data_IF_440485272329
#
_entry.id   IF_440485272329
#
_cell.length_a   1.000
_cell.length_b   1.000
_cell.length_c   1.000
_cell.angle_alpha   90.00
_cell.angle_beta   90.00
_cell.angle_gamma   90.00
#
_symmetry.space_group_name_H-M   'P 1'
#
loop_
_entity.id
_entity.type
_entity.pdbx_description
1 polymer ?
#
# COMPACT_ATOMS: atom_id res chain seq x y z
N UNK A 1 8.60 -15.48 -3.51
CA UNK A 1 8.50 -14.45 -2.56
C UNK A 1 7.38 -14.93 -1.68
N UNK A 2 8.00 -15.89 -0.80
CA UNK A 2 7.03 -16.71 0.31
C UNK A 2 5.59 -15.76 0.85
N UNK A 3 4.42 -16.75 1.62
CA UNK A 3 3.33 -16.60 1.91
C UNK A 3 3.74 -15.83 3.31
N UNK A 4 3.76 -14.55 3.71
CA UNK A 4 3.88 -13.86 5.08
C UNK A 4 2.95 -13.48 5.65
N UNK A 5 2.82 -14.47 6.90
CA UNK A 5 1.76 -14.42 7.82
C UNK A 5 1.02 -12.91 8.45
N UNK A 6 0.14 -12.21 8.86
CA UNK A 6 -0.30 -10.88 9.20
C UNK A 6 0.22 -11.03 10.08
N UNK A 7 0.82 -9.55 10.83
CA UNK A 7 0.96 -9.20 12.00
C UNK A 7 0.16 -9.67 13.49
N UNK A 8 0.75 -9.64 14.42
CA UNK A 8 0.05 -9.37 15.28
C UNK A 8 -0.27 -8.26 16.05
N UNK A 9 -1.74 -8.02 16.24
CA UNK A 9 -2.21 -6.60 16.49
C UNK A 9 -3.25 -6.70 17.48
N UNK A 10 -3.51 -5.56 18.48
CA UNK A 10 -4.53 -5.22 19.15
C UNK A 10 -5.74 -5.54 18.48
N UNK A 11 -6.42 -5.53 19.44
CA UNK A 11 -8.16 -5.52 19.13
C UNK A 11 -8.51 -4.24 18.50
N UNK A 12 -8.31 -2.90 19.17
CA UNK A 12 -8.38 -1.59 18.67
C UNK A 12 -7.57 -1.56 16.95
N UNK A 13 -6.42 -1.99 16.92
CA UNK A 13 -5.90 -1.56 15.77
C UNK A 13 -6.41 -3.09 14.57
N UNK A 14 -6.81 -3.87 15.20
CA UNK A 14 -7.37 -4.86 13.61
C UNK A 14 -8.88 -4.83 13.67
N UNK A 15 -10.04 -3.88 14.27
CA UNK A 15 -11.38 -3.40 13.93
C UNK A 15 -10.79 -1.83 13.49
N UNK A 16 -9.51 -1.19 13.40
CA UNK A 16 -8.87 0.08 12.04
C UNK A 16 -8.48 -0.68 10.63
N UNK A 17 -8.34 -1.39 10.91
CA UNK A 17 -7.48 -2.46 10.14
C UNK A 17 -8.69 -3.08 9.03
N UNK A 18 -9.91 -3.46 9.64
CA UNK A 18 -11.28 -3.97 9.06
C UNK A 18 -11.82 -2.94 8.29
N UNK A 19 -11.97 -1.64 9.35
CA UNK A 19 -12.98 -0.47 8.74
C UNK A 19 -11.98 -0.10 7.44
N UNK A 20 -10.53 -0.26 7.42
CA UNK A 20 -9.61 0.79 6.07
C UNK A 20 -10.36 -0.38 4.84
N UNK A 21 -9.78 -1.35 5.03
CA UNK A 21 -10.16 -2.53 4.74
C UNK A 21 -11.60 -2.63 3.41
N UNK A 22 -12.80 -2.51 4.50
CA UNK A 22 -14.24 -2.24 3.85
C UNK A 22 -14.47 -1.10 3.12
N UNK A 23 -13.34 0.14 3.54
CA UNK A 23 -13.30 0.95 2.61
C UNK A 23 -12.82 1.25 1.11
N UNK A 24 -11.72 -0.03 1.25
CA UNK A 24 -11.20 0.46 -0.26
C UNK A 24 -11.70 -0.62 -0.86
N UNK A 25 -12.14 -1.82 -0.12
CA UNK A 25 -13.60 -2.57 -1.10
C UNK A 25 -14.42 -2.08 -1.40
N UNK A 26 -15.30 -1.17 -1.15
CA UNK A 26 -15.72 -0.20 -1.61
C UNK A 26 -16.25 0.84 -2.62
N UNK A 27 -14.36 1.20 -2.20
CA UNK A 27 -13.88 2.08 -3.59
C UNK A 27 -12.95 1.19 -5.00
N UNK A 28 -13.40 0.28 -5.03
CA UNK A 28 -13.00 -0.77 -5.62
C UNK A 28 -11.63 -0.93 -6.36
N UNK A 29 -11.17 -0.27 -5.38
CA UNK A 29 -9.54 -0.79 -5.21
C UNK A 29 -8.76 -1.68 -4.94
N UNK A 30 -9.80 -2.59 -4.32
CA UNK A 30 -9.13 -3.95 -3.86
C UNK A 30 -10.27 -4.94 -3.85
N UNK A 31 -10.08 -6.28 -4.47
CA UNK A 31 -11.02 -7.13 -4.29
C UNK A 31 -10.53 -8.79 -3.17
N UNK A 32 -11.63 -8.96 -3.19
CA UNK A 32 -11.63 -10.63 -2.69
C UNK A 32 -11.24 -11.67 -3.37
N UNK A 33 -10.13 -12.41 -3.09
CA UNK A 33 -9.61 -13.83 -4.19
C UNK A 33 -10.58 -14.37 -3.98
N UNK A 34 -11.00 -14.78 -5.46
CA UNK A 34 -11.65 -16.01 -5.76
C UNK A 34 -11.01 -17.73 -5.24
N UNK A 35 -12.00 -18.41 -5.03
CA UNK A 35 -11.79 -20.10 -4.67
C UNK A 35 -10.71 -20.12 -5.20
N UNK A 36 -11.01 -19.93 -6.79
CA UNK A 36 -9.91 -20.89 -7.55
C UNK A 36 -8.60 -20.20 -7.99
N UNK A 37 -8.35 -19.05 -6.98
CA UNK A 37 -7.19 -18.14 -7.17
C UNK A 37 -5.96 -18.42 -6.30
N UNK A 38 -4.97 -19.09 -6.65
CA UNK A 38 -3.57 -19.62 -5.70
C UNK A 38 -2.98 -17.95 -5.69
N UNK A 39 -3.02 -17.63 -4.32
CA UNK A 39 -1.87 -16.19 -4.46
C UNK A 39 -0.76 -17.14 -3.84
N UNK A 40 0.46 -17.08 -4.47
CA UNK A 40 1.66 -17.23 -3.78
C UNK A 40 2.33 -16.44 -2.98
N UNK A 41 1.84 -15.11 -2.95
CA UNK A 41 2.53 -14.28 -2.61
C UNK A 41 1.69 -13.46 -1.57
N UNK A 42 2.06 -12.83 -0.26
CA UNK A 42 0.83 -12.02 0.43
C UNK A 42 2.00 -11.05 1.54
N UNK A 43 1.52 -9.43 0.97
CA UNK A 43 1.71 -8.39 2.10
C UNK A 43 1.33 -8.27 3.18
N UNK A 44 1.56 -8.35 4.28
CA UNK A 44 1.27 -8.01 5.82
C UNK A 44 0.72 -6.30 5.76
N UNK A 45 -0.24 -6.00 5.91
CA UNK A 45 -0.82 -4.88 6.09
C UNK A 45 -0.48 -4.65 7.84
N UNK A 46 -0.10 -3.17 8.12
CA UNK A 46 -0.41 -2.07 9.51
C UNK A 46 -1.28 -1.02 9.81
N UNK A 47 -1.44 -0.80 11.15
CA UNK A 47 -1.87 -0.07 10.82
C UNK A 47 -0.69 1.67 11.26
N UNK A 48 -1.22 2.90 10.94
CA UNK A 48 0.01 4.07 11.23
C UNK A 48 -0.93 5.11 12.17
N UNK A 49 -0.72 5.55 13.05
CA UNK A 49 -1.33 6.67 13.67
C UNK A 49 -0.69 7.88 13.77
N UNK A 50 -1.29 8.89 13.44
CA UNK A 50 -0.73 10.19 13.66
C UNK A 50 -2.07 11.26 13.33
N UNK A 51 -1.95 12.36 14.16
CA UNK A 51 -3.10 13.35 14.39
C UNK A 51 -4.17 12.74 14.95
N UNK A 52 -4.24 11.35 15.54
CA UNK A 52 -5.50 11.05 16.02
C UNK A 52 -6.28 10.34 14.84
N UNK A 53 -5.25 10.02 13.59
CA UNK A 53 -5.83 9.28 12.32
C UNK A 53 -5.21 8.03 12.13
N UNK A 54 -6.13 7.05 11.80
CA UNK A 54 -5.21 6.19 11.33
C UNK A 54 -5.01 5.61 9.93
N UNK A 55 -3.77 5.48 9.83
CA UNK A 55 -3.65 4.73 8.10
C UNK A 55 -3.48 3.83 7.73
N UNK A 56 -4.14 2.70 6.73
CA UNK A 56 -3.39 1.25 6.78
C UNK A 56 -2.42 1.31 5.23
N UNK A 57 -1.62 0.73 5.77
CA UNK A 57 0.23 0.50 5.16
C UNK A 57 0.41 -0.74 4.77
N UNK A 58 0.45 -1.10 3.53
CA UNK A 58 0.91 -2.78 3.36
C UNK A 58 2.78 -2.46 3.14
N UNK A 59 2.98 -3.57 4.01
CA UNK A 59 4.45 -4.01 3.93
C UNK A 59 5.23 -4.34 2.21
N UNK A 60 5.18 -3.56 1.60
CA UNK A 60 5.82 -4.12 0.05
C UNK A 60 7.40 -4.19 0.36
N UNK A 61 8.04 -4.08 1.74
CA UNK A 61 9.56 -4.00 1.51
C UNK A 61 9.92 -5.63 0.97
N UNK A 62 9.66 -6.54 0.96
CA UNK A 62 9.92 -7.55 0.01
C UNK A 62 9.92 -8.09 -1.19
N UNK A 63 7.77 -7.27 -1.98
CA UNK A 63 7.89 -7.12 -3.21
C UNK A 63 8.95 -6.03 -3.89
N UNK A 64 9.33 -4.73 -3.17
CA UNK A 64 10.18 -4.52 -3.99
C UNK A 64 12.01 -4.12 -4.06
N UNK A 65 12.15 -5.50 -3.15
CA UNK A 65 13.29 -5.97 -2.90
C UNK A 65 13.21 -7.15 -4.57
N UNK A 66 12.06 -7.84 -4.61
CA UNK A 66 11.74 -8.41 -5.97
C UNK A 66 11.88 -8.04 -7.53
N UNK A 67 11.12 -6.83 -7.20
CA UNK A 67 10.96 -5.96 -8.13
C UNK A 67 11.67 -5.14 -9.02
N UNK A 68 12.08 -4.78 -10.06
CA UNK A 68 13.04 -3.80 -11.02
C UNK A 68 12.21 -2.60 -10.90
N UNK A 69 12.45 -1.57 -10.37
CA UNK A 69 11.93 -0.53 -10.60
C UNK A 69 12.37 0.09 -12.04
N UNK A 70 11.36 0.86 -12.41
CA UNK A 70 10.89 1.38 -13.47
C UNK A 70 11.57 2.62 -13.05
N UNK A 71 12.56 3.12 -13.68
CA UNK A 71 12.65 4.58 -13.55
C UNK A 71 12.39 5.80 -14.51
N UNK A 72 11.30 5.88 -14.98
CA UNK A 72 10.61 6.66 -15.63
C UNK A 72 11.59 8.10 -15.43
N UNK A 73 11.64 9.19 -16.22
CA UNK A 73 12.29 10.31 -15.98
C UNK A 73 11.22 11.33 -15.21
N UNK A 74 11.20 11.18 -14.10
CA UNK A 74 10.85 12.37 -13.70
C UNK A 74 11.27 13.57 -13.52
N UNK A 75 11.43 14.56 -13.70
CA UNK A 75 11.60 16.00 -13.82
C UNK A 75 11.64 16.51 -12.39
N UNK A 76 13.05 17.11 -12.18
CA UNK A 76 13.55 17.94 -11.14
C UNK A 76 12.82 18.56 -10.59
N UNK A 77 12.37 19.07 -9.77
CA UNK A 77 11.61 19.91 -8.67
C UNK A 77 12.17 21.40 -9.85
N UNK A 78 13.63 21.90 -10.03
CA UNK A 78 13.56 23.05 -10.66
C UNK A 78 13.61 23.40 -11.81
N UNK A 79 13.58 22.02 -12.86
CA UNK A 79 13.43 21.54 -14.12
C UNK A 79 11.94 22.15 -14.44
N UNK A 80 11.05 21.35 -13.34
CA UNK A 80 9.66 21.91 -13.49
C UNK A 80 9.33 22.92 -13.87
N UNK A 81 9.80 23.97 -12.57
CA UNK A 81 9.82 25.23 -12.23
C UNK A 81 10.07 26.58 -13.28
N UNK A 82 10.85 26.00 -14.13
CA UNK A 82 11.67 26.98 -15.03
C UNK A 82 10.94 26.73 -16.22
N UNK A 83 10.23 25.47 -16.35
CA UNK A 83 9.25 25.44 -17.63
C UNK A 83 8.01 25.82 -17.46
N UNK A 84 7.37 26.16 -16.25
CA UNK A 84 6.14 26.80 -15.80
C UNK A 84 6.64 28.87 -15.98
N UNK A 85 7.34 29.18 -15.38
CA UNK A 85 7.97 30.51 -15.32
C UNK A 85 7.98 31.07 -16.94
N UNK A 86 8.46 30.09 -17.84
CA UNK A 86 8.71 30.43 -19.23
C UNK A 86 6.95 30.17 -19.59
N UNK A 87 6.14 29.72 -19.71
CA UNK A 87 5.17 29.43 -20.14
C UNK A 87 4.03 30.68 -20.24
#
# INVERSE_FOLDING_TARGET
MHRRPPYPESLETRKEIEKHINEILDMDVIRNIGHNEIMEITTPVLITWHDGKSRLCGNFRALNNYTKADRYPIPRIPHALDKLAKA
#
